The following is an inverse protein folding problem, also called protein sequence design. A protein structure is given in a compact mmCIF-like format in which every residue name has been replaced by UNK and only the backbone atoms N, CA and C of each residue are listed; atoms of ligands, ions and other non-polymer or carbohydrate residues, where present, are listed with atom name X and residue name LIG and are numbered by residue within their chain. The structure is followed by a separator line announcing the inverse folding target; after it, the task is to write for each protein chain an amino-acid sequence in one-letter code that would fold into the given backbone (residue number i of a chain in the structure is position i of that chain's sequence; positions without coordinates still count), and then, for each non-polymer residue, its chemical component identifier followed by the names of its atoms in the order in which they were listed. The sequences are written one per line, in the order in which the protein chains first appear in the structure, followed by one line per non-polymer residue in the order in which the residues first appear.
data_IF_279690576607
#
_entry.id   IF_279690576607
#
_cell.length_a   1.000
_cell.length_b   1.000
_cell.length_c   1.000
_cell.angle_alpha   90.00
_cell.angle_beta   90.00
_cell.angle_gamma   90.00
#
_symmetry.space_group_name_H-M   'P 1'
#
loop_
_entity.id
_entity.type
_entity.pdbx_description
1 polymer ?
#
# COMPACT_ATOMS: atom_id res chain seq x y z
N UNK A 1 0.75 29.10 8.92
CA UNK A 1 0.93 28.37 7.33
C UNK A 1 1.74 29.90 7.15
N UNK A 2 2.13 30.10 5.96
CA UNK A 2 2.96 30.88 5.07
C UNK A 2 2.16 31.40 4.44
N UNK A 3 2.04 32.97 4.21
CA UNK A 3 0.86 33.50 3.52
C UNK A 3 0.97 32.90 2.09
N UNK A 4 2.01 32.03 1.20
CA UNK A 4 2.29 31.84 0.22
C UNK A 4 0.84 30.53 0.13
N UNK A 5 0.85 29.69 0.82
CA UNK A 5 0.30 28.59 1.31
C UNK A 5 -1.40 28.63 0.95
N UNK A 6 -2.05 29.83 1.53
CA UNK A 6 -2.85 30.26 1.66
C UNK A 6 -2.97 31.01 0.06
N UNK A 7 -2.43 31.29 -0.07
CA UNK A 7 -2.72 32.07 -1.94
C UNK A 7 -3.11 31.12 -3.35
N UNK A 8 -2.61 29.40 -2.54
CA UNK A 8 -3.23 28.60 -3.76
C UNK A 8 -4.19 27.84 -2.89
N UNK A 9 -4.76 27.86 -1.86
CA UNK A 9 -6.04 27.19 -1.41
C UNK A 9 -6.96 28.01 -2.01
N UNK A 10 -7.51 27.45 -2.94
CA UNK A 10 -8.71 28.22 -3.72
C UNK A 10 -9.77 27.25 -3.98
N UNK A 11 -10.95 27.13 -4.67
CA UNK A 11 -12.25 26.60 -4.49
C UNK A 11 -12.64 26.63 -5.94
N UNK A 12 -13.75 26.09 -6.71
CA UNK A 12 -14.23 25.78 -8.02
C UNK A 12 -15.54 26.99 -8.31
N UNK A 13 -13.89 27.85 -8.71
CA UNK A 13 -14.00 29.17 -9.59
C UNK A 13 -14.41 29.40 -10.85
N UNK A 14 -14.40 30.05 -11.74
CA UNK A 14 -14.85 30.03 -12.97
C UNK A 14 -13.03 30.12 -13.36
N UNK A 15 -13.12 28.96 -14.45
CA UNK A 15 -10.84 28.69 -14.82
C UNK A 15 -10.86 27.74 -13.78
N UNK A 16 -11.14 27.46 -12.73
CA UNK A 16 -11.00 26.05 -12.15
C UNK A 16 -11.77 25.35 -12.38
N UNK A 17 -11.56 23.93 -12.34
CA UNK A 17 -12.49 22.74 -12.32
C UNK A 17 -13.20 22.33 -11.23
N UNK A 18 -14.34 21.00 -11.27
CA UNK A 18 -14.47 20.45 -10.24
C UNK A 18 -14.73 19.16 -10.42
N UNK A 19 -14.09 18.47 -9.30
CA UNK A 19 -13.38 16.91 -9.11
C UNK A 19 -14.10 16.35 -9.66
N UNK A 20 -15.71 16.34 -9.20
CA UNK A 20 -16.86 15.48 -9.30
C UNK A 20 -17.24 15.21 -10.63
N UNK A 21 -17.17 16.13 -10.60
CA UNK A 21 -17.35 16.45 -12.41
C UNK A 21 -15.96 17.06 -13.55
N UNK A 22 -15.32 16.23 -13.37
CA UNK A 22 -14.31 17.40 -14.35
C UNK A 22 -14.42 17.70 -16.09
N UNK A 23 -14.09 18.95 -16.17
CA UNK A 23 -14.18 18.99 -17.48
C UNK A 23 -12.80 20.21 -18.31
N UNK A 24 -11.83 20.51 -17.67
CA UNK A 24 -11.21 21.34 -17.83
C UNK A 24 -9.69 21.03 -17.36
N UNK A 25 -8.92 21.70 -15.97
CA UNK A 25 -7.72 21.69 -15.61
C UNK A 25 -7.32 20.26 -15.08
N UNK A 26 -8.58 20.26 -14.12
CA UNK A 26 -8.80 18.66 -13.30
C UNK A 26 -8.83 17.14 -14.38
N UNK A 27 -9.94 17.34 -15.29
CA UNK A 27 -9.80 16.24 -16.34
C UNK A 27 -8.60 16.25 -17.05
N UNK A 28 -7.63 17.02 -17.53
CA UNK A 28 -6.72 17.27 -18.15
C UNK A 28 -5.34 16.61 -17.65
N UNK A 29 -5.45 17.00 -15.70
CA UNK A 29 -4.36 16.52 -15.18
C UNK A 29 -4.81 14.93 -14.95
N UNK A 30 -5.73 14.55 -14.47
CA UNK A 30 -6.09 12.76 -14.47
C UNK A 30 -6.10 11.85 -15.85
N UNK A 31 -6.08 12.55 -17.15
CA UNK A 31 -5.70 12.12 -17.81
C UNK A 31 -4.09 12.17 -18.42
N UNK A 32 -3.17 12.98 -18.02
CA UNK A 32 -2.08 12.88 -17.84
C UNK A 32 -1.62 11.91 -16.87
N UNK A 33 -2.36 11.65 -16.14
CA UNK A 33 -2.01 10.66 -14.77
C UNK A 33 -2.46 9.00 -15.34
N UNK A 34 -3.21 9.42 -16.18
CA UNK A 34 -3.79 7.78 -16.82
C UNK A 34 -2.45 7.66 -18.15
N UNK A 35 -2.07 8.44 -18.51
CA UNK A 35 -0.81 8.47 -19.85
C UNK A 35 0.10 7.54 -18.99
N UNK A 36 0.55 8.78 -17.95
CA UNK A 36 2.07 8.52 -16.54
C UNK A 36 1.88 6.86 -16.37
N UNK A 37 0.82 6.17 -15.51
CA UNK A 37 0.25 5.22 -14.83
C UNK A 37 0.09 3.97 -15.99
N UNK A 38 -0.13 4.26 -17.42
CA UNK A 38 -0.89 3.43 -17.93
C UNK A 38 -2.27 2.92 -17.74
N UNK A 39 -2.96 3.78 -17.31
CA UNK A 39 -4.50 3.36 -17.04
C UNK A 39 -5.33 4.12 -18.50
N UNK A 40 -6.56 3.34 -18.31
CA UNK A 40 -7.71 3.46 -19.28
C UNK A 40 -8.04 5.05 -18.37
N UNK A 41 -8.36 5.10 -17.51
CA UNK A 41 -8.73 6.41 -16.88
C UNK A 41 -7.90 6.68 -15.32
N UNK A 42 -8.22 7.77 -14.78
CA UNK A 42 -7.69 7.76 -13.52
C UNK A 42 -8.78 8.86 -12.77
N UNK A 43 -8.45 8.57 -11.49
CA UNK A 43 -9.18 9.78 -10.95
C UNK A 43 -8.56 10.08 -9.54
N UNK A 44 -8.22 11.62 -9.04
CA UNK A 44 -7.65 12.24 -8.10
C UNK A 44 -8.51 11.42 -6.47
N UNK A 45 -7.91 11.26 -5.88
CA UNK A 45 -8.41 11.19 -4.68
C UNK A 45 -7.67 11.89 -3.73
N UNK A 46 -8.60 12.42 -2.95
CA UNK A 46 -8.27 13.99 -1.55
C UNK A 46 -8.89 13.21 -0.70
N UNK A 47 -8.90 12.15 -0.25
CA UNK A 47 -9.04 11.54 1.24
C UNK A 47 -8.72 10.22 0.98
N UNK A 48 -7.25 10.17 0.11
CA UNK A 48 -6.36 9.14 0.78
C UNK A 48 -6.64 7.64 -0.46
N UNK A 49 -5.93 7.02 -0.04
CA UNK A 49 -6.08 5.65 -0.86
C UNK A 49 -7.38 4.63 -0.18
N UNK A 50 -7.46 5.13 0.82
CA UNK A 50 -8.93 4.84 2.25
C UNK A 50 -10.50 4.93 1.17
N UNK A 51 -10.41 5.80 0.77
CA UNK A 51 -11.76 6.59 0.00
C UNK A 51 -11.87 5.84 -1.61
N UNK A 52 -10.73 5.68 -2.12
CA UNK A 52 -10.53 4.34 -3.57
C UNK A 52 -10.52 3.21 -3.38
N UNK A 53 -10.17 2.84 -2.07
CA UNK A 53 -10.93 1.08 -1.73
C UNK A 53 -12.33 1.45 -1.38
N UNK A 54 -12.97 2.04 -0.49
CA UNK A 54 -14.17 2.31 -0.78
C UNK A 54 -14.76 2.28 -1.99
N UNK A 55 -14.45 3.20 -2.55
CA UNK A 55 -15.08 3.15 -4.36
C UNK A 55 -14.98 1.91 -4.96
N UNK A 56 -13.86 1.32 -4.91
CA UNK A 56 -13.93 0.52 -6.12
C UNK A 56 -14.65 -0.79 -5.65
N UNK A 57 -14.49 -1.55 -4.44
CA UNK A 57 -15.46 -2.10 -3.56
C UNK A 57 -16.94 -1.82 -4.43
N UNK A 58 -17.48 -0.41 -3.38
CA UNK A 58 -18.82 -0.27 -3.89
C UNK A 58 -19.16 -0.05 -5.99
N UNK A 59 -18.34 -0.27 -6.54
CA UNK A 59 -18.72 0.20 -8.00
C UNK A 59 -18.96 -1.29 -8.40
N UNK A 60 -18.44 -2.49 -7.45
CA UNK A 60 -18.08 -3.70 -8.13
C UNK A 60 -19.57 -4.20 -7.51
N UNK A 61 -19.91 -4.13 -6.37
CA UNK A 61 -20.98 -4.56 -5.24
C UNK A 61 -21.72 -3.96 -5.95
N UNK A 62 -23.12 -4.68 -6.78
CA UNK A 62 -24.37 -4.11 -7.30
C UNK A 62 -25.21 -3.96 -6.09
N UNK A 63 -25.36 -5.71 -5.24
CA UNK A 63 -26.57 -5.66 -4.62
C UNK A 63 -26.28 -6.27 -3.41
N UNK A 64 -26.48 -5.93 -2.05
CA UNK A 64 -26.51 -6.02 -0.85
C UNK A 64 -26.80 -7.99 -0.68
N UNK A 65 -25.26 -8.00 0.24
CA UNK A 65 -24.98 -9.11 0.37
C UNK A 65 -23.99 -10.24 -1.07
N UNK A 66 -23.96 -8.86 -1.72
CA UNK A 66 -22.70 -9.32 -2.79
C UNK A 66 -21.61 -9.91 -2.08
N UNK A 67 -20.92 -11.26 -3.03
CA UNK A 67 -19.98 -11.75 -2.02
C UNK A 67 -18.27 -10.47 -2.86
N UNK A 68 -17.14 -10.16 -1.93
CA UNK A 68 -16.16 -9.76 -2.23
C UNK A 68 -15.01 -10.93 -2.03
N UNK A 69 -13.99 -11.28 -2.55
CA UNK A 69 -12.84 -11.89 -2.36
C UNK A 69 -11.96 -11.15 -1.54
N UNK A 70 -11.50 -11.19 -0.57
CA UNK A 70 -10.52 -10.66 0.00
C UNK A 70 -9.44 -11.37 0.68
N UNK A 71 -8.11 -10.87 0.38
CA UNK A 71 -7.21 -11.22 1.04
C UNK A 71 -7.04 -10.92 2.59
N UNK A 72 -6.84 -11.73 3.58
CA UNK A 72 -6.82 -11.63 4.95
C UNK A 72 -5.54 -10.40 5.78
N UNK A 73 -4.69 -10.14 4.62
CA UNK A 73 -3.81 -9.14 4.89
C UNK A 73 -3.72 -7.86 4.50
N UNK A 74 -5.00 -7.45 4.07
CA UNK A 74 -5.91 -6.71 3.47
C UNK A 74 -5.75 -5.64 4.40
N UNK A 75 -6.03 -4.09 4.24
CA UNK A 75 -5.31 -2.69 5.05
C UNK A 75 -7.33 -2.73 5.55
N UNK A 76 -7.15 -2.27 6.90
CA UNK A 76 -8.60 -1.63 7.76
C UNK A 76 -9.74 -0.86 6.79
N UNK A 77 -8.99 -0.18 5.93
CA UNK A 77 -9.88 0.41 4.57
C UNK A 77 -10.91 -0.54 3.52
N UNK A 78 -10.40 -1.82 3.43
CA UNK A 78 -11.50 -3.17 3.17
C UNK A 78 -12.57 -3.35 3.91
N UNK A 79 -12.08 -3.46 5.34
CA UNK A 79 -13.01 -4.04 6.24
C UNK A 79 -14.29 -2.47 6.07
N UNK A 80 -13.86 -1.37 6.04
CA UNK A 80 -15.07 -0.16 6.06
C UNK A 80 -15.53 0.00 4.99
N UNK A 81 -14.90 -0.33 3.72
CA UNK A 81 -15.53 -0.67 2.41
C UNK A 81 -16.80 -2.14 2.81
N UNK A 82 -16.54 -3.09 3.08
CA UNK A 82 -17.58 -4.19 3.07
C UNK A 82 -18.52 -3.66 3.79
N UNK A 83 -18.45 -2.77 5.09
CA UNK A 83 -19.35 -1.83 5.34
C UNK A 83 -20.34 -1.40 5.33
N UNK A 84 -19.56 -0.19 4.40
CA UNK A 84 -20.42 0.62 3.53
C UNK A 84 -21.24 0.44 2.21
N UNK A 85 -20.97 -1.03 1.60
CA UNK A 85 -20.80 -1.96 0.41
C UNK A 85 -22.34 -2.36 1.35
N UNK A 86 -22.12 -2.83 2.16
CA UNK A 86 -22.88 -3.98 2.40
C UNK A 86 -22.60 -5.24 1.69
N UNK A 87 -21.53 -5.80 1.04
CA UNK A 87 -21.05 -6.47 0.69
C UNK A 87 -20.58 -7.47 1.55
N UNK A 88 -20.69 -8.75 0.69
CA UNK A 88 -20.33 -10.07 2.35
C UNK A 88 -18.60 -11.04 2.20
N UNK A 89 -18.02 -10.89 2.66
CA UNK A 89 -16.70 -11.06 2.38
C UNK A 89 -16.28 -12.42 2.65
N UNK A 90 -15.52 -13.06 1.41
CA UNK A 90 -15.40 -14.42 1.36
C UNK A 90 -13.34 -13.89 1.10
N UNK A 91 -13.30 -14.94 2.42
CA UNK A 91 -11.19 -15.12 2.94
C UNK A 91 -10.98 -15.48 2.19
N UNK A 92 -9.61 -14.69 1.71
CA UNK A 92 -8.55 -15.84 1.10
C UNK A 92 -7.26 -15.74 2.54
N UNK A 93 -7.00 -17.47 2.62
CA UNK A 93 -6.28 -17.05 3.79
C UNK A 93 -4.70 -17.03 3.26
N UNK A 94 -3.43 -16.44 3.69
CA UNK A 94 -2.86 -15.78 3.18
C UNK A 94 -1.62 -16.66 3.44
N UNK A 95 -0.62 -17.09 2.92
CA UNK A 95 0.82 -17.43 3.28
C UNK A 95 1.31 -16.40 4.35
N UNK A 96 2.32 -17.05 5.20
CA UNK A 96 3.26 -16.54 6.48
C UNK A 96 4.57 -16.92 6.46
N UNK A 97 5.16 -15.78 6.69
CA UNK A 97 6.38 -15.82 6.79
C UNK A 97 6.97 -15.48 8.09
N UNK A 98 7.45 -16.75 8.39
CA UNK A 98 7.74 -16.71 9.82
C UNK A 98 9.55 -15.93 10.41
N UNK A 99 10.29 -15.32 9.31
CA UNK A 99 11.32 -15.28 9.69
C UNK A 99 10.75 -13.57 9.74
N UNK A 100 10.57 -13.06 8.74
CA UNK A 100 10.07 -11.64 8.76
C UNK A 100 8.94 -11.13 9.27
N UNK A 101 7.96 -12.20 9.57
CA UNK A 101 6.49 -11.94 10.43
C UNK A 101 5.51 -11.38 9.56
N UNK A 102 5.44 -11.66 8.48
CA UNK A 102 4.37 -11.25 7.80
C UNK A 102 3.61 -12.13 7.20
N UNK A 103 2.25 -11.78 6.22
CA UNK A 103 1.44 -12.20 5.72
C UNK A 103 1.65 -12.07 4.22
N UNK A 104 1.38 -12.49 2.94
CA UNK A 104 1.27 -12.44 2.01
C UNK A 104 0.29 -13.20 0.88
N UNK A 105 -0.28 -12.87 -0.28
CA UNK A 105 -1.29 -13.23 -1.00
C UNK A 105 -0.99 -15.21 -1.29
N UNK A 106 -1.87 -15.70 -1.09
CA UNK A 106 -1.66 -17.19 -1.70
C UNK A 106 -2.66 -17.60 -2.97
N UNK A 107 -1.81 -17.04 -4.07
CA UNK A 107 -2.94 -17.28 -5.39
C UNK A 107 -2.77 -18.72 -5.57
N UNK A 108 -2.56 -19.61 -5.06
CA UNK A 108 -3.07 -20.99 -4.80
C UNK A 108 -4.44 -21.15 -4.42
N UNK A 109 -4.44 -20.67 -3.27
CA UNK A 109 -5.82 -20.38 -1.91
C UNK A 109 -6.54 -19.47 -2.62
N UNK A 110 -6.16 -18.62 -3.56
CA UNK A 110 -7.51 -18.05 -4.21
C UNK A 110 -7.89 -18.06 -5.43
N UNK A 111 -7.45 -19.02 -6.04
CA UNK A 111 -7.72 -20.16 -7.26
C UNK A 111 -9.13 -21.06 -6.36
N UNK A 112 -8.87 -21.79 -5.03
CA UNK A 112 -9.27 -22.55 -4.79
C UNK A 112 -10.80 -21.87 -3.90
N UNK A 113 -10.58 -20.75 -3.54
CA UNK A 113 -11.78 -19.63 -2.82
C UNK A 113 -12.65 -19.65 -4.14
N UNK A 114 -12.11 -19.12 -5.38
CA UNK A 114 -12.81 -18.80 -6.60
C UNK A 114 -13.28 -20.30 -6.79
N UNK A 115 -12.93 -21.37 -7.18
CA UNK A 115 -13.62 -22.27 -7.47
C UNK A 115 -14.54 -22.85 -7.04
N UNK A 116 -14.55 -22.55 -5.35
CA UNK A 116 -15.74 -23.07 -4.12
C UNK A 116 -17.05 -21.82 -4.20
N UNK A 117 -16.97 -20.77 -4.73
CA UNK A 117 -17.96 -20.16 -5.00
C UNK A 117 -19.17 -20.85 -5.55
N UNK A 118 -20.15 -20.88 -5.26
CA UNK A 118 -21.31 -21.06 -5.77
C UNK A 118 -21.72 -20.10 -7.42
N UNK A 119 -21.63 -19.11 -7.15
CA UNK A 119 -21.67 -17.92 -7.60
C UNK A 119 -20.16 -17.04 -7.53
N UNK A 120 -20.06 -16.18 -8.89
CA UNK A 120 -18.88 -15.71 -8.85
C UNK A 120 -19.26 -14.51 -8.60
N UNK A 121 -18.04 -14.25 -7.71
CA UNK A 121 -17.86 -13.00 -6.42
C UNK A 121 -17.78 -11.73 -8.05
N UNK A 122 -18.57 -10.68 -6.55
CA UNK A 122 -18.37 -9.20 -7.59
C UNK A 122 -16.95 -8.87 -7.89
N UNK A 123 -16.14 -9.28 -6.74
CA UNK A 123 -14.54 -8.38 -7.42
C UNK A 123 -13.83 -9.27 -6.47
N UNK A 124 -12.78 -8.93 -7.06
CA UNK A 124 -11.01 -9.71 -5.68
C UNK A 124 -10.63 -8.40 -5.23
N UNK A 125 -10.25 -8.57 -4.23
CA UNK A 125 -9.37 -7.64 -3.53
C UNK A 125 -8.28 -8.02 -2.69
N UNK A 126 -6.99 -7.65 -3.35
CA UNK A 126 -5.67 -7.80 -2.86
C UNK A 126 -4.51 -7.29 -2.70
N UNK A 127 -3.54 -7.34 -1.61
CA UNK A 127 -2.75 -5.88 -1.59
C UNK A 127 -1.67 -6.26 -2.29
N UNK A 128 -0.88 -5.59 -2.97
CA UNK A 128 0.64 -5.59 -3.46
C UNK A 128 1.07 -4.16 -3.79
N UNK A 129 2.21 -3.84 -3.56
CA UNK A 129 3.16 -4.76 -2.59
C UNK A 129 2.52 -4.87 -1.02
N UNK A 130 3.12 -5.50 0.04
CA UNK A 130 2.44 -5.22 1.44
C UNK A 130 3.02 -4.64 1.97
N UNK A 131 2.95 -4.50 3.31
CA UNK A 131 4.18 -3.03 4.19
C UNK A 131 5.39 -3.73 4.13
N UNK A 132 6.36 -4.74 3.94
CA UNK A 132 7.56 -5.30 3.72
C UNK A 132 8.06 -4.65 2.68
N UNK A 133 7.29 -4.57 1.61
CA UNK A 133 7.91 -4.61 -0.05
C UNK A 133 7.83 -5.58 -0.80
N UNK A 134 7.34 -6.98 -0.02
CA UNK A 134 6.53 -8.11 -1.09
C UNK A 134 6.07 -7.80 -1.90
N UNK A 135 6.31 -8.46 -3.52
CA UNK A 135 4.58 -7.83 -4.24
C UNK A 135 4.63 -9.47 -4.38
N UNK A 136 2.94 -8.96 -4.25
CA UNK A 136 2.57 -10.62 -4.59
C UNK A 136 2.57 -10.78 -6.09
N UNK A 137 1.91 -12.36 -6.51
CA UNK A 137 2.05 -12.36 -8.37
C UNK A 137 0.80 -12.18 -8.86
N UNK A 138 1.03 -11.04 -8.81
CA UNK A 138 -0.67 -9.83 -9.47
C UNK A 138 -0.78 -10.55 -10.67
N UNK A 139 -0.33 -11.33 -11.74
CA UNK A 139 -0.27 -11.51 -13.04
C UNK A 139 -1.15 -12.60 -12.99
N UNK A 140 -0.60 -13.94 -11.85
CA UNK A 140 -1.53 -15.25 -11.54
C UNK A 140 -2.77 -14.48 -11.00
N UNK A 141 -2.91 -13.62 -10.07
CA UNK A 141 -4.52 -13.62 -9.56
C UNK A 141 -5.37 -13.09 -10.50
N UNK A 142 -4.76 -11.94 -11.56
CA UNK A 142 -5.70 -11.47 -12.47
C UNK A 142 -5.82 -12.68 -13.61
N UNK A 143 -5.18 -13.50 -13.59
CA UNK A 143 -5.90 -14.75 -14.44
C UNK A 143 -6.59 -15.39 -13.91
N UNK A 144 -6.60 -15.93 -12.46
CA UNK A 144 -7.90 -16.63 -11.63
C UNK A 144 -8.92 -16.05 -11.75
N UNK A 145 -8.81 -14.94 -11.66
CA UNK A 145 -10.01 -13.62 -11.68
C UNK A 145 -10.62 -13.94 -12.83
N UNK A 146 -9.76 -13.20 -14.14
CA UNK A 146 -10.33 -13.50 -15.31
C UNK A 146 -10.98 -14.75 -16.15
N UNK A 147 -10.51 -15.91 -15.27
CA UNK A 147 -11.21 -17.01 -15.74
C UNK A 147 -12.09 -17.60 -15.23
N UNK A 148 -12.62 -16.60 -14.74
CA UNK A 148 -14.06 -16.59 -13.90
C UNK A 148 -15.20 -15.41 -13.88
N UNK A 149 -14.51 -14.56 -14.88
CA UNK A 149 -15.16 -13.23 -15.25
C UNK A 149 -15.48 -12.36 -14.06
N UNK A 150 -14.38 -12.20 -13.06
CA UNK A 150 -14.67 -11.30 -12.00
C UNK A 150 -13.45 -10.64 -12.22
N UNK A 151 -13.76 -9.17 -11.82
CA UNK A 151 -12.92 -8.17 -11.48
C UNK A 151 -11.53 -8.45 -10.58
N UNK A 152 -10.33 -7.90 -10.97
CA UNK A 152 -8.86 -7.96 -9.77
C UNK A 152 -8.82 -6.29 -9.63
N UNK A 153 -9.60 -5.95 -8.64
CA UNK A 153 -9.08 -4.69 -7.25
C UNK A 153 -7.75 -5.14 -6.62
N UNK A 154 -6.66 -4.29 -7.21
CA UNK A 154 -5.53 -4.19 -6.21
C UNK A 154 -5.30 -3.03 -5.38
N UNK A 155 -5.00 -3.04 -4.21
CA UNK A 155 -4.48 -1.46 -3.33
C UNK A 155 -3.03 -1.97 -3.21
N UNK A 156 -2.61 -0.93 -4.54
CA UNK A 156 -1.09 -0.74 -4.65
C UNK A 156 -0.42 0.48 -3.65
N UNK A 157 -1.12 0.73 -2.72
CA UNK A 157 -0.71 1.84 -1.87
C UNK A 157 0.73 1.94 -1.97
N UNK A 158 1.29 1.11 -1.93
CA UNK A 158 2.84 1.53 -1.43
C UNK A 158 3.92 0.98 -2.61
N UNK A 159 2.79 1.02 -3.97
CA UNK A 159 3.63 1.06 -4.93
C UNK A 159 3.22 1.99 -6.17
N UNK A 160 3.03 3.31 -6.03
CA UNK A 160 2.99 4.42 -7.00
C UNK A 160 4.10 4.59 -7.94
N UNK A 161 5.41 4.41 -7.51
CA UNK A 161 6.63 4.63 -8.30
C UNK A 161 7.21 3.37 -9.44
N UNK A 162 6.35 2.46 -9.03
CA UNK A 162 6.63 1.38 -9.87
C UNK A 162 6.33 1.37 -11.43
N UNK A 163 5.50 2.52 -12.11
CA UNK A 163 5.48 2.96 -13.38
C UNK A 163 6.77 3.46 -14.04
N UNK A 164 7.63 3.93 -13.20
CA UNK A 164 8.46 4.82 -13.80
C UNK A 164 10.11 4.49 -13.53
N UNK A 165 10.34 3.09 -13.42
CA UNK A 165 11.72 2.30 -13.60
C UNK A 165 11.59 0.59 -14.42
N UNK A 166 12.29 0.51 -14.95
CA UNK A 166 12.18 -1.33 -15.26
C UNK A 166 12.65 -1.80 -14.07
N UNK A 167 13.64 -1.09 -13.36
CA UNK A 167 14.03 -1.67 -11.95
C UNK A 167 13.30 -2.22 -10.49
N UNK A 168 11.82 -1.75 -11.24
CA UNK A 168 10.69 -1.94 -10.27
C UNK A 168 9.99 -3.13 -10.18
N UNK A 169 9.20 -3.54 -9.83
CA UNK A 169 8.37 -4.63 -9.85
C UNK A 169 7.17 -3.84 -11.15
N UNK A 170 6.43 -4.75 -11.59
CA UNK A 170 5.73 -4.51 -12.43
C UNK A 170 4.11 -4.27 -11.95
N UNK A 171 3.75 -2.46 -12.56
CA UNK A 171 2.49 -2.21 -11.93
C UNK A 171 1.47 -2.94 -11.78
N UNK A 172 0.21 -3.24 -10.65
CA UNK A 172 -0.62 -3.95 -11.07
C UNK A 172 -1.42 -4.25 -12.00
N UNK A 173 -1.61 -2.64 -12.86
CA UNK A 173 -2.29 -2.51 -14.15
C UNK A 173 -1.50 -3.39 -15.23
N UNK A 174 -0.30 -3.54 -15.46
CA UNK A 174 0.72 -4.25 -16.24
C UNK A 174 0.36 -5.75 -16.09
N UNK A 175 -0.06 -6.25 -14.91
CA UNK A 175 -0.36 -7.22 -14.57
C UNK A 175 -1.43 -7.50 -14.95
N UNK A 176 -2.56 -6.92 -15.44
CA UNK A 176 -3.70 -7.08 -15.50
C UNK A 176 -4.64 -6.98 -14.73
N UNK A 177 -4.51 -6.53 -13.69
CA UNK A 177 -5.26 -5.64 -12.63
C UNK A 177 -6.51 -5.00 -12.98
N UNK A 178 -8.29 -4.81 -12.67
CA UNK A 178 -8.96 -3.70 -13.62
C UNK A 178 -9.00 -2.77 -12.68
N UNK A 179 -8.72 -2.31 -11.67
CA UNK A 179 -8.37 -1.49 -10.49
C UNK A 179 -7.16 -1.39 -9.80
N UNK A 180 -6.50 -0.37 -10.03
CA UNK A 180 -5.25 -0.41 -8.78
C UNK A 180 -5.70 1.29 -8.11
N UNK A 181 -4.92 0.69 -6.42
CA UNK A 181 -5.53 2.36 -6.05
C UNK A 181 -3.57 2.57 -5.53
N UNK A 182 -3.46 3.74 -5.37
CA UNK A 182 -2.39 4.38 -5.23
C UNK A 182 -1.92 5.00 -4.46
N UNK A 183 -1.20 5.26 -3.15
CA UNK A 183 -1.09 6.29 -2.42
C UNK A 183 0.11 7.29 -3.25
N UNK A 184 0.08 8.33 -3.69
CA UNK A 184 1.20 8.70 -4.21
C UNK A 184 1.73 9.93 -3.11
N UNK A 185 1.33 9.84 -1.86
CA UNK A 185 2.13 10.54 -0.92
C UNK A 185 3.04 9.86 -0.10
N UNK A 186 3.13 8.42 -0.23
CA UNK A 186 3.96 7.69 0.12
C UNK A 186 4.88 6.95 -0.30
N UNK A 187 5.37 7.08 -1.96
CA UNK A 187 6.29 6.78 -2.31
C UNK A 187 6.34 7.65 -3.75
N UNK A 188 5.77 8.67 -4.41
CA UNK A 188 6.11 9.81 -4.72
C UNK A 188 5.96 10.97 -4.01
N UNK A 189 6.24 12.06 -4.22
CA UNK A 189 6.67 13.66 -3.54
C UNK A 189 5.12 14.52 -3.67
N UNK A 190 3.93 13.42 -3.10
CA UNK A 190 2.84 14.24 -2.45
C UNK A 190 3.02 14.33 -1.59
N UNK A 191 1.67 15.53 -1.22
CA UNK A 191 0.97 15.77 0.38
C UNK A 191 0.76 14.73 1.07
N UNK A 192 0.69 14.66 2.00
CA UNK A 192 -0.14 13.43 2.69
C UNK A 192 -1.53 13.61 2.63
N UNK A 193 -2.13 12.25 2.56
CA UNK A 193 -3.63 12.44 1.73
C UNK A 193 -3.81 12.10 0.17
N UNK A 194 -2.85 12.61 -0.59
CA UNK A 194 -3.00 12.46 -1.69
C UNK A 194 -2.97 10.86 -2.46
N UNK A 195 -3.45 10.80 -3.44
CA UNK A 195 -3.51 9.60 -3.38
C UNK A 195 -4.03 9.11 -5.00
N UNK A 196 -4.52 8.35 -5.78
CA UNK A 196 -4.48 7.78 -7.07
C UNK A 196 -5.63 6.58 -7.18
N UNK A 197 -7.18 6.85 -8.04
CA UNK A 197 -7.43 5.15 -8.03
C UNK A 197 -7.17 5.36 -10.02
N UNK A 198 -6.92 4.12 -10.64
CA UNK A 198 -6.80 3.86 -12.07
C UNK A 198 -7.63 2.93 -12.23
N UNK A 199 -8.41 2.85 -12.99
CA UNK A 199 -9.27 1.56 -13.92
C UNK A 199 -8.85 1.25 -15.37
N UNK A 200 -8.67 -0.10 -15.66
CA UNK A 200 -8.61 -0.36 -17.47
C UNK A 200 -9.92 -1.69 -17.83
N UNK A 201 -10.03 -1.73 -19.14
CA UNK A 201 -10.71 -3.04 -19.39
C UNK A 201 -12.20 -2.48 -19.15
N UNK A 202 -13.16 -3.51 -19.59
CA UNK A 202 -14.58 -3.46 -19.74
C UNK A 202 -15.09 -4.54 -18.62
N UNK A 203 -14.13 -4.95 -17.71
CA UNK A 203 -14.85 -5.91 -16.29
C UNK A 203 -15.24 -4.69 -15.49
N UNK A 204 -14.89 -3.51 -15.22
CA UNK A 204 -15.25 -2.27 -14.46
C UNK A 204 -15.99 -1.28 -15.05
N UNK A 205 -17.18 -0.62 -14.09
CA UNK A 205 -17.87 0.59 -14.90
C UNK A 205 -16.96 1.68 -14.37
N UNK A 206 -16.39 2.78 -15.12
CA UNK A 206 -16.25 3.98 -14.73
C UNK A 206 -16.92 4.91 -14.56
N UNK A 207 -18.06 5.05 -14.80
CA UNK A 207 -19.42 5.88 -14.34
C UNK A 207 -19.56 5.85 -12.87
N UNK A 208 -19.50 4.38 -12.72
CA UNK A 208 -20.00 3.52 -11.47
C UNK A 208 -18.76 3.98 -10.34
N UNK A 209 -17.34 3.77 -10.62
CA UNK A 209 -16.17 4.33 -9.91
C UNK A 209 -16.18 5.34 -9.51
N UNK A 210 -16.71 6.51 -10.45
CA UNK A 210 -17.15 8.11 -10.52
C UNK A 210 -18.06 8.42 -9.48
N UNK A 211 -19.27 7.91 -9.75
CA UNK A 211 -20.65 8.32 -8.85
C UNK A 211 -20.20 7.56 -7.48
N UNK A 212 -19.20 6.55 -6.92
CA UNK A 212 -18.82 6.07 -5.75
C UNK A 212 -17.97 7.00 -5.39
N UNK A 213 -16.87 7.50 -5.45
CA UNK A 213 -16.06 8.62 -5.51
C UNK A 213 -17.14 10.28 -5.01
N UNK A 214 -17.51 10.59 -5.70
CA UNK A 214 -18.77 11.55 -5.73
C UNK A 214 -19.44 11.55 -4.78
N UNK A 215 -20.17 10.44 -4.34
CA UNK A 215 -20.42 10.23 -2.62
C UNK A 215 -19.72 10.02 -1.40
N UNK A 216 -18.21 9.81 -1.98
CA UNK A 216 -17.55 10.11 -0.30
C UNK A 216 -16.46 10.35 -0.37
N UNK A 217 -15.82 11.39 -1.61
CA UNK A 217 -15.32 12.46 -1.32
C UNK A 217 -15.58 13.38 -0.73
N UNK A 218 -15.09 14.76 -0.43
CA UNK A 218 -15.65 15.91 0.36
C UNK A 218 -15.91 16.26 -1.31
N UNK A 219 -17.12 17.54 -1.43
CA UNK A 219 -17.37 18.10 -2.10
C UNK A 219 -16.77 19.96 -2.61
N UNK A 220 -15.71 19.99 -1.37
CA UNK A 220 -15.18 21.07 -1.18
C UNK A 220 -13.76 20.51 -1.35
N UNK A 221 -13.27 19.60 -2.71
CA UNK A 221 -11.90 19.25 -2.51
C UNK A 221 -10.56 20.25 -2.37
N UNK A 222 -9.45 20.07 -1.50
CA UNK A 222 -8.24 20.41 -1.56
C UNK A 222 -7.87 20.57 -2.63
N UNK A 223 -7.64 22.01 -3.69
CA UNK A 223 -6.82 22.43 -4.83
C UNK A 223 -5.15 22.10 -4.25
N UNK A 224 -4.63 22.35 -3.11
CA UNK A 224 -3.78 21.96 -2.73
C UNK A 224 -2.96 20.53 -2.71
N UNK A 225 -3.86 19.34 -2.70
CA UNK A 225 -4.04 18.52 -2.58
C UNK A 225 -3.90 17.81 -4.27
N UNK A 226 -5.14 18.18 -4.65
CA UNK A 226 -4.64 17.71 -6.33
C UNK A 226 -3.66 18.41 -6.96
N UNK A 227 -3.22 19.70 -6.72
CA UNK A 227 -1.99 20.36 -6.91
C UNK A 227 -0.76 19.27 -6.96
N UNK A 228 -0.28 19.24 -6.31
CA UNK A 228 0.23 17.90 -4.99
C UNK A 228 0.40 17.09 -6.21
N UNK A 229 -0.70 16.08 -6.52
CA UNK A 229 -0.71 14.96 -7.15
C UNK A 229 -0.29 14.90 -8.83
N UNK A 230 -0.49 16.37 -9.10
CA UNK A 230 0.09 16.17 -10.57
C UNK A 230 1.55 17.00 -10.38
N UNK A 231 1.44 17.74 -9.32
CA UNK A 231 3.34 17.88 -9.33
C UNK A 231 4.00 16.43 -9.36
N UNK A 232 3.67 16.11 -8.67
CA UNK A 232 4.71 14.80 -8.37
C UNK A 232 4.12 13.19 -9.58
N UNK A 233 3.43 13.45 -9.59
CA UNK A 233 3.46 12.51 -11.37
C UNK A 233 3.93 13.45 -12.34
N UNK A 234 3.87 14.54 -12.44
CA UNK A 234 5.15 15.35 -13.63
C UNK A 234 6.72 14.81 -13.18
N UNK A 235 6.59 15.29 -11.73
CA UNK A 235 8.25 14.61 -11.40
C UNK A 235 8.64 13.32 -11.64
N UNK A 236 7.92 12.51 -11.14
CA UNK A 236 8.19 11.13 -11.42
C UNK A 236 8.44 11.02 -12.89
N UNK A 237 7.49 11.33 -13.82
CA UNK A 237 7.94 11.25 -15.28
C UNK A 237 9.28 12.05 -15.66
N UNK A 238 9.51 13.39 -15.21
CA UNK A 238 10.55 13.51 -15.23
C UNK A 238 12.01 12.83 -14.73
N UNK A 239 11.46 12.17 -14.02
CA UNK A 239 12.91 11.30 -12.68
C UNK A 239 12.88 10.17 -13.50
N UNK A 240 11.87 9.45 -14.58
CA UNK A 240 12.27 8.13 -15.32
C UNK A 240 12.56 8.51 -16.74
N UNK A 241 12.83 9.33 -17.33
CA UNK A 241 13.37 10.17 -18.29
C UNK A 241 15.02 10.50 -18.09
N UNK A 242 15.44 10.55 -16.62
CA UNK A 242 16.58 11.49 -16.69
C UNK A 242 17.82 10.64 -17.26
N UNK A 243 18.32 11.02 -17.98
CA UNK A 243 19.55 10.78 -19.18
C UNK A 243 21.03 10.51 -18.34
N UNK A 244 20.91 11.45 -17.42
CA UNK A 244 22.31 11.87 -16.40
C UNK A 244 21.51 11.10 -15.07
N UNK A 245 22.01 10.09 -14.66
CA UNK A 245 21.41 9.77 -13.24
C UNK A 245 22.03 10.37 -12.31
N UNK A 246 23.25 11.14 -12.33
CA UNK A 246 24.49 11.75 -11.53
C UNK A 246 23.69 13.13 -11.33
N UNK A 247 22.92 13.87 -12.32
CA UNK A 247 23.03 15.18 -12.45
C UNK A 247 21.59 15.53 -11.64
N UNK A 248 20.66 14.18 -11.59
CA UNK A 248 19.07 14.75 -10.93
C UNK A 248 18.55 13.65 -10.39
N UNK A 249 17.81 13.94 -9.09
CA UNK A 249 17.60 12.83 -8.09
C UNK A 249 16.23 11.87 -9.44
N UNK A 250 16.69 10.52 -9.49
CA UNK A 250 16.58 9.86 -10.55
C UNK A 250 16.34 8.23 -10.02
N UNK A 251 14.56 7.56 -10.33
CA UNK A 251 14.64 6.22 -9.95
C UNK A 251 15.54 5.26 -10.44
N UNK A 252 16.26 5.21 -11.17
CA UNK A 252 17.62 4.65 -11.60
C UNK A 252 18.67 4.56 -10.39
N UNK A 253 19.07 6.11 -9.89
CA UNK A 253 19.62 6.00 -9.04
C UNK A 253 19.18 5.67 -7.25
N UNK A 254 18.60 5.73 -7.41
CA UNK A 254 17.23 5.75 -6.09
C UNK A 254 17.42 4.03 -5.84
N UNK A 255 16.83 3.05 -6.91
CA UNK A 255 17.12 1.76 -6.68
C UNK A 255 18.49 0.95 -6.82
N UNK A 256 19.50 1.92 -7.75
CA UNK A 256 20.62 1.45 -7.44
C UNK A 256 21.43 1.16 -5.98
N UNK A 257 21.26 2.74 -5.01
CA UNK A 257 21.95 2.82 -4.37
C UNK A 257 21.10 2.30 -3.54
N UNK A 258 19.59 1.75 -3.24
CA UNK A 258 19.33 1.14 -2.22
C UNK A 258 19.48 -0.18 -2.24
N UNK A 259 19.83 -0.98 -2.98
CA UNK A 259 20.14 -2.03 -3.73
C UNK A 259 21.37 -2.42 -3.36
N UNK A 260 22.02 -1.44 -3.25
CA UNK A 260 23.73 -1.76 -2.89
C UNK A 260 23.60 -1.47 -1.51
N UNK A 261 22.82 -0.44 -1.16
CA UNK A 261 22.67 -0.80 0.72
C UNK A 261 22.06 -2.47 1.06
N UNK A 262 21.64 -2.65 0.61
CA UNK A 262 20.75 -3.90 1.09
C UNK A 262 21.67 -4.52 1.12
N UNK A 263 22.55 -4.96 -0.22
CA UNK A 263 24.26 -5.71 0.14
C UNK A 263 24.67 -5.50 1.43
N UNK A 264 24.94 -4.17 1.24
CA UNK A 264 25.89 -3.93 2.35
C UNK A 264 25.23 -4.73 3.51
N UNK A 265 23.99 -4.30 4.11
CA UNK A 265 23.50 -4.65 5.54
C UNK A 265 23.41 -6.02 5.19
N UNK A 266 23.18 -6.92 4.59
CA UNK A 266 22.69 -8.02 4.62
C UNK A 266 24.77 -8.88 4.73
N UNK A 267 25.18 -8.10 4.87
CA UNK A 267 27.01 -8.89 5.37
C UNK A 267 27.13 -8.59 7.00
N UNK A 268 26.44 -7.99 7.40
CA UNK A 268 26.14 -7.62 8.91
C UNK A 268 26.04 -8.98 10.02
N UNK A 269 26.67 -9.63 10.38
CA UNK A 269 26.53 -10.73 10.60
C UNK A 269 25.18 -10.65 12.01
N UNK A 270 23.83 -11.69 11.72
CA UNK A 270 23.23 -11.78 12.39
C UNK A 270 21.64 -10.77 11.76
N UNK A 271 22.36 -10.13 10.86
CA UNK A 271 21.28 -9.36 9.77
C UNK A 271 20.67 -9.60 8.62
N UNK A 272 19.40 -10.02 9.06
CA UNK A 272 18.75 -10.67 7.04
C UNK A 272 17.95 -9.06 6.89
N UNK A 273 17.98 -9.30 5.11
CA UNK A 273 17.27 -8.24 4.63
C UNK A 273 16.58 -9.20 3.69
N UNK A 274 15.14 -8.41 3.48
CA UNK A 274 14.07 -9.15 2.40
C UNK A 274 14.81 -8.93 1.34
N UNK A 275 14.64 -9.82 0.38
CA UNK A 275 15.19 -9.63 -1.32
C UNK A 275 16.64 -10.11 -1.42
N UNK A 276 17.17 -10.36 0.04
CA UNK A 276 18.88 -10.49 -0.96
C UNK A 276 18.71 -12.13 -0.44
N UNK A 277 18.78 -13.17 -1.64
CA UNK A 277 18.72 -14.42 -1.37
C UNK A 277 18.04 -14.78 -0.72
N UNK A 278 16.95 -14.77 0.04
CA UNK A 278 16.11 -15.41 1.00
C UNK A 278 14.50 -15.40 0.44
N UNK A 279 14.19 -15.04 -0.91
CA UNK A 279 13.11 -15.04 -1.35
C UNK A 279 12.77 -15.43 -2.70
N UNK A 280 12.16 -16.13 -3.42
CA UNK A 280 11.59 -16.03 -4.86
C UNK A 280 11.00 -14.91 -5.16
N UNK A 281 9.98 -14.45 -4.44
CA UNK A 281 9.12 -13.65 -4.97
C UNK A 281 9.95 -12.19 -5.21
N UNK A 282 9.24 -11.36 -6.22
CA UNK A 282 9.72 -9.86 -6.50
C UNK A 282 9.36 -8.99 -5.14
N UNK A 283 10.61 -8.68 -4.87
CA UNK A 283 10.31 -6.97 -3.43
C UNK A 283 10.84 -5.94 -3.74
N UNK A 284 10.02 -4.79 -3.90
CA UNK A 284 10.24 -3.38 -4.10
C UNK A 284 12.14 -2.92 -4.03
N UNK A 285 12.38 -2.66 -4.46
CA UNK A 285 14.37 -2.26 -4.27
C UNK A 285 13.82 -1.27 -2.81
N UNK A 286 13.35 -0.01 -3.24
CA UNK A 286 13.40 1.16 -2.26
C UNK A 286 12.45 0.39 -0.89
N UNK A 287 12.03 -0.34 -0.42
CA UNK A 287 11.49 -0.86 0.25
C UNK A 287 12.67 -1.51 1.47
N UNK A 288 13.15 -1.33 2.24
CA UNK A 288 14.61 -1.96 3.03
C UNK A 288 13.58 -2.46 4.40
N UNK A 289 13.50 -3.74 4.14
CA UNK A 289 13.07 -5.07 5.27
C UNK A 289 14.27 -5.34 5.69
N UNK A 290 14.74 -5.56 6.94
CA UNK A 290 15.34 -6.57 8.00
C UNK A 290 14.80 -7.16 8.89
N UNK A 291 15.99 -8.46 9.39
CA UNK A 291 14.94 -8.47 10.66
C UNK A 291 16.95 -8.57 11.48
N UNK A 292 16.58 -8.55 12.93
CA UNK A 292 17.90 -8.80 13.97
C UNK A 292 17.68 -9.72 14.44
N UNK A 293 16.86 -11.07 14.07
CA UNK A 293 16.21 -12.05 14.90
C UNK A 293 17.15 -13.06 15.79
N UNK A 294 18.58 -13.59 14.64
CA UNK A 294 19.50 -14.22 15.50
C UNK A 294 20.09 -12.94 16.37
N UNK A 295 20.26 -12.36 16.43
CA UNK A 295 21.16 -11.16 17.50
C UNK A 295 20.03 -11.36 18.92
N UNK A 296 19.09 -12.40 18.96
CA UNK A 296 18.07 -12.05 20.01
C UNK A 296 17.28 -10.71 20.44
N UNK A 297 16.97 -9.77 18.93
CA UNK A 297 16.77 -8.32 19.39
C UNK A 297 15.17 -8.30 18.31
N UNK A 298 14.15 -7.99 19.34
CA UNK A 298 13.10 -7.53 18.42
C UNK A 298 13.30 -6.01 17.88
N UNK A 299 12.26 -6.59 16.62
CA UNK A 299 11.94 -5.16 15.44
C UNK A 299 11.97 -3.80 16.47
N UNK A 300 11.11 -3.74 17.64
CA UNK A 300 10.84 -2.81 17.62
C UNK A 300 11.69 -2.45 18.91
N UNK A 301 12.63 -2.83 19.85
CA UNK A 301 14.02 -2.86 20.19
C UNK A 301 14.77 -1.65 19.31
N UNK A 302 15.48 -2.55 18.33
CA UNK A 302 15.96 -2.30 16.90
C UNK A 302 15.83 -0.88 16.12
N UNK A 303 14.44 -0.71 16.97
CA UNK A 303 13.55 0.30 16.11
C UNK A 303 13.59 1.55 17.29
N UNK A 304 13.61 1.30 18.75
CA UNK A 304 13.65 2.12 19.38
C UNK A 304 14.89 2.95 19.39
N UNK A 305 16.53 1.69 19.14
CA UNK A 305 17.87 2.59 19.33
C UNK A 305 18.53 3.13 18.45
N UNK A 306 17.47 3.17 17.12
CA UNK A 306 17.92 3.69 15.97
C UNK A 306 17.32 5.09 15.75
N UNK A 307 16.05 5.15 16.91
CA UNK A 307 15.49 6.45 16.45
C UNK A 307 15.96 7.31 17.91
N UNK A 308 15.96 7.04 18.91
CA UNK A 308 16.94 7.58 19.87
C UNK A 308 18.57 7.76 20.49
N UNK A 309 19.19 6.72 19.52
CA UNK A 309 20.28 7.26 19.47
C UNK A 309 20.82 7.48 18.41
N UNK A 310 20.17 7.21 16.72
CA UNK A 310 20.99 7.66 15.99
C UNK A 310 19.93 8.74 14.91
N UNK A 311 19.26 8.78 15.45
CA UNK A 311 18.01 9.83 14.71
C UNK A 311 17.18 8.97 13.68
N UNK A 312 17.06 8.00 13.64
CA UNK A 312 16.64 7.05 12.29
C UNK A 312 15.42 6.38 12.70
N UNK A 313 14.37 7.20 12.38
CA UNK A 313 12.81 6.53 12.51
C UNK A 313 12.61 5.68 11.08
N UNK A 314 12.43 4.45 11.41
CA UNK A 314 11.98 3.21 10.74
C UNK A 314 10.41 3.88 10.15
N UNK A 315 9.74 3.26 9.05
CA UNK A 315 8.68 3.32 8.65
C UNK A 315 7.31 2.17 9.56
N UNK A 316 7.90 1.38 9.83
CA UNK A 316 7.57 0.56 10.76
C UNK A 316 8.32 -0.91 11.56
N UNK A 317 7.98 -0.84 12.48
CA UNK A 317 8.58 -2.00 13.30
C UNK A 317 7.53 -2.78 13.76
N UNK A 318 8.13 -4.11 14.04
CA UNK A 318 7.20 -5.32 14.80
C UNK A 318 8.03 -6.22 15.43
N UNK A 319 7.61 -6.99 16.06
CA UNK A 319 8.59 -7.89 16.65
C UNK A 319 9.62 -8.45 16.23
N UNK A 320 9.22 -8.96 14.77
CA UNK A 320 10.46 -9.93 14.05
C UNK A 320 11.45 -8.83 13.04
N UNK A 321 10.68 -7.57 12.56
CA UNK A 321 11.05 -6.62 11.52
C UNK A 321 10.96 -5.35 11.81
N UNK A 322 12.08 -4.52 11.04
CA UNK A 322 11.93 -3.20 10.77
C UNK A 322 12.18 -2.80 9.18
N UNK A 323 11.58 -1.93 9.01
CA UNK A 323 10.83 -1.75 7.86
C UNK A 323 11.61 -0.28 7.68
N UNK A 324 12.11 0.17 6.74
CA UNK A 324 12.48 1.90 5.77
C UNK A 324 12.20 2.22 4.43
N UNK A 325 11.58 3.14 4.93
CA UNK A 325 11.58 3.70 2.74
C UNK A 325 12.15 4.03 2.16
N UNK A 326 13.47 3.97 1.12
CA UNK A 326 13.85 4.68 0.26
C UNK A 326 12.66 5.56 -0.48
N UNK A 327 13.35 6.73 -1.07
CA UNK A 327 12.67 7.62 -2.19
C UNK A 327 13.44 8.32 -2.75
N UNK A 328 12.69 9.50 -3.70
CA UNK A 328 13.85 10.05 -4.79
C UNK A 328 14.43 11.34 -4.03
N UNK A 329 13.78 11.79 -2.82
CA UNK A 329 14.77 12.82 -1.47
C UNK A 329 15.69 11.53 -0.92
N UNK A 330 15.94 10.40 -0.77
CA UNK A 330 16.94 9.90 0.03
C UNK A 330 18.27 9.53 -0.47
N UNK A 331 19.22 10.25 0.36
CA UNK A 331 20.71 10.46 -0.32
C UNK A 331 21.27 8.94 0.37
N UNK A 332 22.55 9.25 -0.79
CA UNK A 332 23.57 8.11 -0.22
C UNK A 332 23.65 7.84 1.32
N UNK A 333 24.26 9.53 1.87
CA UNK A 333 24.63 9.62 3.31
C UNK A 333 23.59 9.14 4.26
N UNK A 334 22.10 9.20 3.79
CA UNK A 334 21.46 8.69 4.85
C UNK A 334 21.20 7.29 4.79
N UNK A 335 21.56 6.09 3.72
CA UNK A 335 21.77 4.76 3.69
C UNK A 335 22.75 4.67 3.90
N UNK A 336 24.36 5.03 4.45
CA UNK A 336 25.42 4.73 4.73
C UNK A 336 25.36 5.24 6.33
N UNK A 337 24.42 6.03 6.52
CA UNK A 337 23.96 6.33 8.44
C UNK A 337 23.12 5.03 9.03
N UNK A 338 22.19 4.90 7.93
CA UNK A 338 21.39 3.37 8.64
C UNK A 338 22.58 2.10 8.54
N UNK A 339 23.46 2.17 7.72
CA UNK A 339 24.45 0.84 7.42
C UNK A 339 25.09 0.86 8.45
N UNK A 340 25.84 2.31 8.97
CA UNK A 340 26.85 2.36 10.06
C UNK A 340 26.13 1.88 11.33
N UNK A 341 24.85 2.99 11.66
CA UNK A 341 23.59 1.99 12.82
C UNK A 341 23.98 0.56 13.18
N UNK A 342 23.08 0.02 12.24
CA UNK A 342 23.26 -1.51 12.17
C UNK A 342 23.99 -2.36 12.48
N UNK A 343 25.54 -1.97 12.20
CA UNK A 343 26.44 -2.13 12.50
C UNK A 343 26.92 -2.27 14.11
N UNK A 344 27.00 -1.17 14.65
CA UNK A 344 27.08 -0.80 15.78
C UNK A 344 26.18 -1.54 16.77
N UNK A 345 25.19 -1.71 16.42
CA UNK A 345 23.64 -2.29 17.53
C UNK A 345 23.92 -3.81 17.11
N UNK A 346 24.82 -4.68 15.80
CA UNK A 346 24.77 -5.99 16.05
C UNK A 346 25.77 -6.29 16.68
N UNK A 347 27.07 -5.51 16.89
CA UNK A 347 28.42 -5.34 17.30
C UNK A 347 28.26 -5.24 19.19
N UNK A 348 27.21 -4.68 19.62
CA UNK A 348 26.79 -4.68 21.27
C UNK A 348 25.96 -5.90 21.59
N UNK A 349 26.72 -6.92 22.00
CA UNK A 349 25.72 -7.94 22.39
C UNK A 349 25.38 -8.27 23.65
N UNK A 350 25.34 -6.92 24.72
CA UNK A 350 25.01 -6.47 25.79
C UNK A 350 23.61 -5.90 25.85
N UNK A 351 23.27 -4.96 24.58
CA UNK A 351 21.95 -3.88 24.35
C UNK A 351 20.34 -5.17 24.86
N UNK A 352 19.70 -3.86 25.14
CA UNK A 352 18.69 -4.70 26.01
C UNK A 352 18.14 -5.59 24.84
N UNK A 353 17.85 -6.85 25.13
CA UNK A 353 16.98 -8.44 24.43
C UNK A 353 15.24 -7.09 25.01
N UNK A 354 14.95 -6.36 23.41
CA UNK A 354 13.68 -5.89 23.86
C UNK A 354 12.42 -6.22 23.77
N UNK A 355 11.96 -6.83 24.83
CA UNK A 355 10.00 -7.18 25.25
C UNK A 355 9.24 -6.33 24.27
N UNK A 356 8.48 -6.37 23.63
CA UNK A 356 7.12 -5.70 22.90
C UNK A 356 6.94 -4.74 23.79
N UNK A 357 6.51 -3.48 23.34
CA UNK A 357 6.09 -2.56 24.68
C UNK A 357 4.67 -3.03 25.14
N UNK A 358 4.88 -3.38 26.44
CA UNK A 358 3.75 -3.66 27.46
C UNK A 358 2.52 -2.31 26.49
N UNK A 359 1.81 -3.18 26.14
CA UNK A 359 0.31 -2.91 25.80
C UNK A 359 -0.05 -3.32 26.61
N UNK A 360 -0.66 -2.55 28.06
CA UNK A 360 -1.40 -2.15 28.84
C UNK A 360 -2.40 -3.71 29.26
N UNK A 361 -1.67 -4.94 30.52
CA UNK A 361 -2.51 -5.84 30.31
C UNK A 361 -3.73 -6.16 30.40
N UNK A 362 -4.73 -5.50 29.67
CA UNK A 362 -6.31 -5.87 29.51
C UNK A 362 -6.65 -5.99 28.10
N UNK A 363 -5.74 -6.56 27.77
CA UNK A 363 -6.70 -7.16 26.40
C UNK A 363 -6.21 -9.02 26.85
N UNK A 364 -6.64 -9.16 27.37
CA UNK A 364 -7.39 -10.45 27.81
C UNK A 364 -6.94 -11.77 26.61
N UNK A 365 -6.26 -12.53 26.58
CA UNK A 365 -5.83 -13.16 25.29
C UNK A 365 -6.98 -14.56 25.42
N UNK A 366 -8.06 -14.35 25.10
CA UNK A 366 -9.00 -15.00 24.88
C UNK A 366 -9.15 -15.77 22.92
N UNK A 367 -8.32 -16.35 23.21
CA UNK A 367 -8.57 -17.44 21.90
C UNK A 367 -8.74 -17.26 20.74
N UNK A 368 -7.72 -17.27 20.37
CA UNK A 368 -7.15 -16.84 19.33
C UNK A 368 -6.43 -18.21 18.16
N UNK A 369 -6.68 -19.23 18.87
CA UNK A 369 -5.33 -20.59 18.37
C UNK A 369 -6.64 -21.33 17.61
N UNK A 370 -8.01 -20.98 17.77
CA UNK A 370 -9.09 -21.73 17.43
C UNK A 370 -10.01 -21.02 16.44
N UNK A 371 -9.64 -20.22 15.74
CA UNK A 371 -10.68 -19.42 14.79
C UNK A 371 -10.36 -19.88 13.29
N UNK A 372 -9.38 -21.11 13.53
CA UNK A 372 -8.89 -21.55 11.79
C UNK A 372 -10.72 -22.17 11.08
N UNK A 373 -11.11 -22.66 11.86
CA UNK A 373 -12.49 -23.11 12.00
C UNK A 373 -13.69 -21.88 11.82
N UNK A 374 -13.78 -21.28 10.80
CA UNK A 374 -14.68 -20.15 11.00
C UNK A 374 -15.91 -20.75 10.15
N UNK A 375 -17.27 -21.00 11.00
CA UNK A 375 -18.17 -21.73 10.30
C UNK A 375 -18.61 -20.65 9.57
N UNK A 376 -19.51 -20.44 8.61
CA UNK A 376 -19.97 -19.47 7.89
C UNK A 376 -21.35 -19.30 8.14
N UNK A 377 -21.01 -18.15 9.66
CA UNK A 377 -22.09 -17.35 10.27
C UNK A 377 -22.17 -16.50 9.64
N UNK A 378 -23.28 -15.96 8.88
CA UNK A 378 -23.40 -14.52 8.41
C UNK A 378 -23.20 -13.40 9.49
N UNK A 379 -22.39 -13.04 8.61
CA UNK A 379 -21.75 -11.84 9.03
C UNK A 379 -22.41 -10.61 8.63
N UNK A 380 -23.10 -9.71 8.79
CA UNK A 380 -23.86 -8.87 8.75
C UNK A 380 -23.23 -7.43 9.18
N UNK A 381 -22.40 -7.48 8.62
CA UNK A 381 -21.79 -5.82 8.46
C UNK A 381 -22.16 -4.57 9.37
N UNK A 382 -23.52 -4.75 9.24
CA UNK A 382 -24.83 -3.63 9.52
C UNK A 382 -25.31 -3.71 11.43
N UNK A 383 -24.72 -5.10 11.65
CA UNK A 383 -25.57 -5.70 13.03
C UNK A 383 -24.41 -5.74 13.72
N UNK A 384 -23.52 -6.00 13.44
CA UNK A 384 -22.19 -5.99 14.68
C UNK A 384 -21.69 -4.09 15.22
N UNK A 385 -22.13 -3.74 15.83
CA UNK A 385 -21.44 -2.75 16.05
C UNK A 385 -19.53 -2.60 16.35
N UNK A 386 -19.03 -2.86 15.45
CA UNK A 386 -18.05 -2.95 15.09
C UNK A 386 -17.57 -1.37 15.53
N UNK A 387 -17.86 -0.64 15.57
CA UNK A 387 -17.28 0.80 16.07
C UNK A 387 -16.95 0.97 17.54
N UNK A 388 -18.13 -0.12 18.35
CA UNK A 388 -17.85 -0.13 19.53
C UNK A 388 -16.78 -0.84 20.42
N UNK A 389 -15.94 -1.68 19.78
CA UNK A 389 -14.94 -2.62 20.39
C UNK A 389 -13.63 -1.74 19.57
N UNK A 390 -14.15 -1.48 17.96
CA UNK A 390 -12.15 -0.88 17.66
C UNK A 390 -12.10 0.96 18.04
N UNK A 391 -13.28 1.49 18.23
CA UNK A 391 -12.94 2.43 19.05
C UNK A 391 -12.26 2.30 20.38
N UNK A 392 -12.61 1.83 21.27
CA UNK A 392 -11.96 1.33 22.30
C UNK A 392 -10.59 0.60 22.29
N UNK A 393 -10.03 0.59 21.45
CA UNK A 393 -8.89 0.59 21.44
C UNK A 393 -7.87 2.10 21.15
N UNK A 394 -8.14 2.87 20.50
CA UNK A 394 -7.80 3.75 19.86
C UNK A 394 -8.10 5.02 21.09
N UNK A 395 -8.34 5.07 21.49
CA UNK A 395 -9.43 6.45 22.63
C UNK A 395 -8.33 6.17 24.54
#
# INVERSE_FOLDING_TARGET
MSQSALAYDTTELKGLDYLSNPSGVIQEAQELASEAFGADRSWFLVNGTTVGIHAAIMSVAKDEGDAIVVSRDCHQSAFSALVLSGARPVWVKPEYDERFGFATLSTRNLRRVLADCDRPPAGVLVVSPNYFGLCANVAEAARACHDHGVPLLVDEAHGSHFAFHDDFPPTALSCGADIAIQSTHKTLSAMTQASLLHAQGDRVSFDKIGASLQMLQSSSPSYLLMSSIDTARAQAVVASDSGNPESSPSFAAAARNAARIKRTIAKIPGVEVLGVGNTAEEVDPLRLTLTLSDLNRSGFAVASILEETYGIVPELATDKAVVFVATLGTTVSDLEDLAAALREIAADTNGPVGTAPQQSADAEASGLDTALDCPQVGFDPRRQSIFSSAFRQFV
#
